data_IF_295608739447
#
_entry.id   IF_295608739447
#
_cell.length_a   1.000
_cell.length_b   1.000
_cell.length_c   1.000
_cell.angle_alpha   90.00
_cell.angle_beta   90.00
_cell.angle_gamma   90.00
#
_symmetry.space_group_name_H-M   'P 1'
#
loop_
_entity.id
_entity.type
_entity.pdbx_description
1 polymer ?
#
# COMPACT_ATOMS: atom_id res chain seq x y z
N UNK A 1 -12.24 28.67 -1.42
CA UNK A 1 -10.75 27.65 -1.57
C UNK A 1 -9.47 27.51 -1.06
N UNK A 2 -9.64 28.94 0.27
CA UNK A 2 -8.53 28.35 1.36
C UNK A 2 -8.60 27.41 2.34
N UNK A 3 -9.67 27.23 2.76
CA UNK A 3 -9.53 26.13 3.63
C UNK A 3 -9.34 24.49 3.91
N UNK A 4 -9.33 24.32 2.36
CA UNK A 4 -9.51 22.97 1.70
C UNK A 4 -7.70 22.74 2.05
N UNK A 5 -6.74 23.74 2.12
CA UNK A 5 -5.65 22.93 2.02
C UNK A 5 -4.80 23.42 3.78
N UNK A 6 -5.84 23.61 4.80
CA UNK A 6 -5.72 23.69 6.14
C UNK A 6 -5.48 22.64 6.65
N UNK A 7 -6.42 21.52 6.63
CA UNK A 7 -6.70 19.75 7.19
C UNK A 7 -4.90 19.45 7.44
N UNK A 8 -3.63 19.56 5.92
CA UNK A 8 -2.40 18.59 5.83
C UNK A 8 -1.93 19.63 6.60
N UNK A 9 -1.66 20.61 6.68
CA UNK A 9 -0.54 21.44 7.21
C UNK A 9 -0.82 21.52 9.16
N UNK A 10 -2.76 21.19 9.44
CA UNK A 10 -3.12 21.02 10.65
C UNK A 10 -2.68 19.80 10.81
N UNK A 11 -2.90 18.51 9.90
CA UNK A 11 -2.20 17.04 10.95
C UNK A 11 -0.69 17.24 10.99
N UNK A 12 0.21 18.12 9.85
CA UNK A 12 1.41 18.11 10.37
C UNK A 12 2.04 18.60 11.74
N UNK A 13 1.22 19.19 12.23
CA UNK A 13 2.05 19.81 13.77
C UNK A 13 1.73 18.32 14.56
N UNK A 14 0.69 17.72 15.23
CA UNK A 14 0.68 17.02 15.96
C UNK A 14 1.77 15.83 15.20
N UNK A 15 1.83 15.35 14.40
CA UNK A 15 3.20 14.87 13.53
C UNK A 15 4.52 14.95 13.91
N UNK A 16 4.89 16.04 13.37
CA UNK A 16 6.27 16.78 14.14
C UNK A 16 6.23 16.28 15.46
N UNK A 17 5.38 16.53 16.35
CA UNK A 17 5.54 16.81 17.60
C UNK A 17 5.90 15.48 18.05
N UNK A 18 5.02 14.74 17.06
CA UNK A 18 5.19 13.27 17.77
C UNK A 18 7.12 12.82 17.24
N UNK A 19 7.69 12.97 16.22
CA UNK A 19 8.44 12.81 15.30
C UNK A 19 9.73 13.62 16.30
N UNK A 20 9.47 14.54 16.47
CA UNK A 20 10.67 15.64 18.11
C UNK A 20 10.36 14.98 19.07
N UNK A 21 9.77 14.13 20.08
CA UNK A 21 9.06 13.45 21.07
C UNK A 21 9.74 12.46 21.29
N UNK A 22 9.87 11.66 19.82
CA UNK A 22 10.95 10.77 19.67
C UNK A 22 12.42 10.73 19.06
N UNK A 23 12.73 11.62 18.90
CA UNK A 23 14.03 12.58 18.55
C UNK A 23 14.45 11.19 17.06
N UNK A 24 13.36 11.88 16.41
CA UNK A 24 13.61 11.01 14.75
C UNK A 24 13.14 12.32 13.64
N UNK A 25 13.70 13.45 14.14
CA UNK A 25 14.09 14.76 13.10
C UNK A 25 15.05 14.32 12.61
N UNK A 26 15.28 14.90 11.17
CA UNK A 26 16.34 14.84 10.58
C UNK A 26 16.67 13.16 10.11
N UNK A 27 15.88 12.66 10.23
CA UNK A 27 15.90 11.16 9.65
C UNK A 27 15.18 10.72 8.73
N UNK A 28 15.75 10.66 7.10
CA UNK A 28 14.59 9.81 6.58
C UNK A 28 13.74 8.89 6.43
N UNK A 29 14.40 7.78 7.11
CA UNK A 29 14.06 6.70 7.59
C UNK A 29 12.69 7.09 8.09
N UNK A 30 12.17 7.97 9.31
CA UNK A 30 11.30 8.66 9.31
C UNK A 30 10.10 9.22 9.01
N UNK A 31 11.11 9.58 7.82
CA UNK A 31 10.46 10.71 6.93
C UNK A 31 9.24 9.28 6.13
N UNK A 32 10.03 8.49 5.13
CA UNK A 32 9.77 7.16 4.79
C UNK A 32 8.39 6.67 5.51
N UNK A 33 9.12 6.37 6.85
CA UNK A 33 7.95 5.40 7.78
C UNK A 33 6.56 6.44 7.58
N UNK A 34 6.49 7.77 7.91
CA UNK A 34 5.65 8.79 7.80
C UNK A 34 5.12 8.56 6.34
N UNK A 35 5.21 8.92 5.41
CA UNK A 35 4.64 8.82 3.93
C UNK A 35 4.28 7.37 3.60
N UNK A 36 4.88 6.19 4.02
CA UNK A 36 4.08 5.13 3.89
C UNK A 36 2.81 4.59 4.58
N UNK A 37 2.53 4.93 6.01
CA UNK A 37 1.72 4.97 6.88
C UNK A 37 0.68 6.22 6.52
N UNK A 38 0.54 7.03 5.85
CA UNK A 38 -0.19 7.76 5.09
C UNK A 38 -0.85 7.49 4.09
N UNK A 39 0.33 6.59 3.12
CA UNK A 39 -0.52 6.34 2.06
C UNK A 39 -0.55 5.03 2.06
N UNK A 40 -0.68 3.98 3.11
CA UNK A 40 -0.97 2.64 2.89
C UNK A 40 -2.19 2.29 3.50
N UNK A 41 -3.31 3.25 3.87
CA UNK A 41 -4.51 2.75 3.77
C UNK A 41 -4.89 2.52 2.13
N UNK A 42 -4.94 3.65 1.45
CA UNK A 42 -5.30 4.17 0.60
C UNK A 42 -4.72 2.67 -0.38
N UNK A 43 -3.07 2.38 -0.16
CA UNK A 43 -2.31 1.13 -1.26
C UNK A 43 -3.39 -0.32 -1.05
N UNK A 44 -3.55 -0.47 0.52
CA UNK A 44 -3.78 -1.96 0.67
C UNK A 44 -5.62 -1.53 -0.14
N UNK A 45 -6.36 -0.73 -0.17
CA UNK A 45 -7.87 -1.03 -0.07
C UNK A 45 -7.36 -0.76 -2.09
N UNK A 46 -6.41 -0.43 -2.60
CA UNK A 46 -6.73 -0.41 -4.26
C UNK A 46 -5.88 -1.81 -4.77
N UNK A 47 -4.84 -2.08 -3.99
CA UNK A 47 -4.35 -3.50 -3.96
C UNK A 47 -5.55 -4.65 -3.67
N UNK A 48 -6.17 -4.76 -2.66
CA UNK A 48 -7.35 -5.19 -2.28
C UNK A 48 -8.41 -5.41 -3.49
N UNK A 49 -8.48 -4.29 -4.21
CA UNK A 49 -10.03 -4.35 -5.33
C UNK A 49 -9.25 -5.25 -6.13
N UNK A 50 -8.15 -5.09 -6.73
CA UNK A 50 -7.00 -6.09 -7.51
C UNK A 50 -7.45 -7.43 -7.16
N UNK A 51 -7.10 -7.56 -5.75
CA UNK A 51 -6.92 -9.08 -5.25
C UNK A 51 -8.53 -9.56 -5.62
N UNK A 52 -9.41 -8.93 -5.73
CA UNK A 52 -10.77 -9.42 -5.79
C UNK A 52 -11.25 -9.69 -6.72
N UNK A 53 -10.46 -8.92 -7.71
CA UNK A 53 -11.22 -9.41 -9.39
C UNK A 53 -10.46 -11.01 -10.08
N UNK A 54 -9.55 -11.38 -8.89
CA UNK A 54 -8.87 -12.96 -9.31
C UNK A 54 -10.26 -14.18 -8.94
N UNK A 55 -10.37 -14.98 -10.01
CA UNK A 55 -11.68 -16.18 -10.22
C UNK A 55 -10.86 -16.80 -9.27
N UNK A 56 -11.74 -17.26 -8.11
CA UNK A 56 -11.61 -18.74 -7.22
C UNK A 56 -10.96 -19.67 -7.73
N UNK A 57 -11.87 -19.91 -9.13
CA UNK A 57 -11.77 -21.57 -9.93
C UNK A 57 -10.30 -21.41 -9.98
N UNK A 58 -8.94 -20.58 -10.41
CA UNK A 58 -7.96 -20.62 -10.86
C UNK A 58 -7.32 -21.60 -9.37
N UNK A 59 -7.44 -21.36 -8.35
CA UNK A 59 -7.24 -21.68 -7.22
C UNK A 59 -7.39 -23.10 -7.34
N UNK A 60 -8.37 -23.16 -7.31
CA UNK A 60 -8.98 -24.67 -7.16
C UNK A 60 -8.52 -25.58 -8.42
N UNK A 61 -8.64 -24.84 -9.50
CA UNK A 61 -7.66 -25.66 -10.57
C UNK A 61 -5.97 -26.00 -10.60
N UNK A 62 -5.55 -24.99 -9.48
CA UNK A 62 -4.12 -25.07 -9.16
C UNK A 62 -3.49 -26.15 -8.21
N UNK A 63 -4.70 -26.21 -7.30
CA UNK A 63 -4.85 -27.65 -5.99
C UNK A 63 -4.94 -28.40 -6.79
N UNK A 64 -6.06 -28.65 -7.44
CA UNK A 64 -6.40 -30.12 -8.44
C UNK A 64 -5.18 -30.49 -8.99
N UNK A 65 -4.30 -29.45 -9.55
CA UNK A 65 -2.78 -29.73 -10.41
C UNK A 65 -1.93 -30.30 -9.14
N UNK A 66 -1.91 -30.27 -8.25
CA UNK A 66 -1.42 -30.55 -6.64
C UNK A 66 -0.45 -29.27 -6.42
N UNK A 67 -0.35 -28.14 -7.12
CA UNK A 67 0.22 -26.70 -6.74
C UNK A 67 0.70 -26.41 -5.48
N UNK A 68 1.72 -26.24 -4.68
CA UNK A 68 1.63 -25.92 -3.28
C UNK A 68 1.42 -24.58 -2.98
N UNK A 69 1.42 -23.58 -1.86
CA UNK A 69 0.74 -22.38 -1.74
C UNK A 69 1.58 -21.37 -2.61
N UNK A 70 3.18 -21.44 -2.12
CA UNK A 70 3.79 -20.89 -2.42
C UNK A 70 4.01 -20.57 -4.16
N UNK A 71 3.41 -21.47 -5.32
CA UNK A 71 3.51 -21.75 -6.81
C UNK A 71 1.91 -20.74 -6.87
N UNK A 72 0.98 -20.82 -6.06
CA UNK A 72 -0.01 -20.30 -6.10
C UNK A 72 -0.43 -18.53 -6.13
N UNK A 73 0.73 -18.28 -5.24
CA UNK A 73 0.93 -16.48 -4.73
C UNK A 73 2.07 -16.22 -6.19
N UNK A 74 3.02 -16.96 -6.32
CA UNK A 74 4.48 -16.64 -7.35
C UNK A 74 3.86 -16.42 -8.64
N UNK A 75 3.14 -17.70 -8.74
CA UNK A 75 2.67 -17.81 -10.87
C UNK A 75 1.09 -17.66 -11.01
N UNK A 76 0.65 -17.50 -10.44
CA UNK A 76 -1.22 -16.79 -10.16
C UNK A 76 -1.06 -15.35 -9.88
N UNK A 77 -0.87 -15.41 -8.22
CA UNK A 77 -1.94 -14.09 -7.99
C UNK A 77 -0.65 -12.87 -8.34
N UNK A 78 0.47 -13.03 -7.86
CA UNK A 78 1.51 -11.94 -8.60
C UNK A 78 1.43 -11.51 -10.03
N UNK A 79 1.75 -12.49 -11.03
CA UNK A 79 1.72 -11.91 -12.12
C UNK A 79 0.23 -11.11 -12.54
N UNK A 80 -0.95 -11.86 -12.10
CA UNK A 80 -2.37 -11.41 -11.92
C UNK A 80 -2.28 -9.64 -11.62
N UNK A 81 -1.84 -9.63 -10.81
CA UNK A 81 -1.68 -8.30 -10.19
C UNK A 81 -0.65 -7.48 -10.43
N UNK A 82 0.16 -7.51 -10.67
CA UNK A 82 1.00 -7.05 -11.20
C UNK A 82 0.59 -5.43 -11.73
N UNK A 83 -0.35 -5.64 -12.78
CA UNK A 83 -0.82 -4.18 -13.40
C UNK A 83 -1.08 -3.46 -12.02
N UNK A 84 -2.01 -4.19 -11.55
CA UNK A 84 -3.12 -3.60 -9.80
C UNK A 84 -1.30 -2.83 -8.80
N UNK A 85 -0.35 -3.56 -8.74
CA UNK A 85 0.80 -3.19 -8.33
C UNK A 85 1.72 -2.30 -8.60
N UNK A 86 1.69 -1.86 -9.94
CA UNK A 86 2.24 -0.81 -10.76
C UNK A 86 1.38 0.25 -10.57
N UNK A 87 -0.46 0.66 -10.84
CA UNK A 87 -0.94 1.69 -10.42
C UNK A 87 -0.78 1.72 -9.33
N UNK A 88 -0.94 1.13 -8.71
CA UNK A 88 -1.20 1.48 -7.13
C UNK A 88 0.37 2.18 -6.12
N UNK A 89 1.68 1.38 -6.93
CA UNK A 89 2.47 2.42 -6.64
C UNK A 89 2.89 3.26 -7.46
N UNK A 90 2.46 3.79 -8.59
CA UNK A 90 2.19 4.79 -9.22
C UNK A 90 1.56 6.24 -8.17
N UNK A 91 0.22 5.59 -7.42
CA UNK A 91 -0.17 6.55 -6.72
C UNK A 91 0.37 6.88 -5.92
N UNK A 92 0.52 5.92 -4.82
CA UNK A 92 1.58 6.09 -3.74
C UNK A 92 2.94 6.79 -4.11
N UNK A 93 3.52 6.32 -5.13
CA UNK A 93 4.63 7.59 -5.18
C UNK A 93 4.16 9.27 -5.25
N UNK A 94 2.92 9.78 -6.09
CA UNK A 94 2.19 10.76 -6.37
C UNK A 94 1.69 11.73 -5.09
N UNK A 95 1.24 10.60 -4.00
CA UNK A 95 0.77 11.25 -2.67
C UNK A 95 2.02 11.15 -1.79
#
# INVERSE_FOLDING_TARGET
>A
MSTRFLPFAASLVPLYLLARDLSLLDNILALILIYTTINLPLGVWLLRSFLLEIPHDLFEAARVDGAAFRHEILRIVVPLIAPGLAATSLICLIF
#
